data_IF_692808045239
#
_entry.id   IF_692808045239
#
_cell.length_a   1.000
_cell.length_b   1.000
_cell.length_c   1.000
_cell.angle_alpha   90.00
_cell.angle_beta   90.00
_cell.angle_gamma   90.00
#
_symmetry.space_group_name_H-M   'P 1'
#
loop_
_entity.id
_entity.type
_entity.pdbx_description
1 polymer ?
#
# COMPACT_ATOMS: atom_id res chain seq x y z
N UNK A 1 68.35 -42.40 -42.06
CA UNK A 1 67.16 -41.44 -42.46
C UNK A 1 65.97 -41.70 -41.97
N UNK A 2 65.40 -41.21 -40.61
CA UNK A 2 64.35 -41.05 -40.12
C UNK A 2 63.68 -39.83 -40.01
N UNK A 3 62.21 -39.94 -40.89
CA UNK A 3 61.41 -38.75 -40.90
C UNK A 3 61.04 -38.65 -39.46
N UNK A 4 61.42 -37.35 -38.72
CA UNK A 4 60.44 -36.90 -37.40
C UNK A 4 59.00 -36.43 -37.88
N UNK A 5 58.24 -37.29 -37.31
CA UNK A 5 56.51 -37.04 -37.59
C UNK A 5 56.19 -35.63 -36.73
N UNK A 6 56.39 -34.02 -36.81
CA UNK A 6 56.09 -33.24 -35.91
C UNK A 6 54.66 -33.00 -35.60
N UNK A 7 54.50 -33.63 -34.64
CA UNK A 7 53.06 -33.23 -33.83
C UNK A 7 52.66 -31.57 -33.84
N UNK A 8 51.46 -31.21 -34.61
CA UNK A 8 51.07 -30.13 -34.75
C UNK A 8 50.12 -29.72 -33.23
N UNK A 9 50.92 -29.52 -32.27
CA UNK A 9 50.07 -29.10 -30.81
C UNK A 9 49.20 -27.63 -31.18
N UNK A 10 47.70 -28.13 -31.05
CA UNK A 10 46.80 -26.83 -31.52
C UNK A 10 47.01 -26.07 -30.30
N UNK A 11 47.79 -24.76 -30.59
CA UNK A 11 48.10 -23.46 -29.41
C UNK A 11 47.06 -23.05 -29.25
N UNK A 12 45.76 -23.40 -29.66
CA UNK A 12 44.43 -22.57 -29.52
C UNK A 12 43.03 -22.82 -28.38
N UNK A 13 43.35 -24.64 -28.21
CA UNK A 13 42.32 -24.80 -27.43
C UNK A 13 42.02 -24.28 -26.18
N UNK A 14 43.26 -23.89 -25.12
CA UNK A 14 43.08 -23.03 -24.03
C UNK A 14 41.89 -21.61 -24.14
N UNK A 15 42.14 -21.29 -25.08
CA UNK A 15 41.55 -19.73 -26.20
C UNK A 15 40.35 -19.63 -26.13
N UNK A 16 39.74 -21.20 -26.68
CA UNK A 16 38.40 -21.48 -27.01
C UNK A 16 37.92 -21.97 -25.81
N UNK A 17 38.27 -22.94 -25.22
CA UNK A 17 37.63 -22.80 -24.03
C UNK A 17 37.31 -21.89 -22.74
N UNK A 18 37.80 -20.75 -22.75
CA UNK A 18 37.95 -19.77 -22.14
C UNK A 18 37.03 -18.87 -22.44
N UNK A 19 36.57 -18.74 -24.00
CA UNK A 19 35.72 -18.09 -24.77
C UNK A 19 34.19 -18.65 -24.41
N UNK A 20 34.21 -19.94 -24.36
CA UNK A 20 33.29 -20.85 -24.53
C UNK A 20 32.44 -20.67 -22.55
N UNK A 21 33.45 -21.12 -21.41
CA UNK A 21 33.89 -20.32 -20.31
C UNK A 21 32.77 -19.24 -20.36
N UNK A 22 33.19 -17.35 -20.87
CA UNK A 22 32.70 -16.86 -20.29
C UNK A 22 31.33 -16.55 -21.14
N UNK A 23 31.34 -17.00 -22.44
CA UNK A 23 29.86 -17.39 -22.99
C UNK A 23 28.90 -17.73 -22.39
N UNK A 24 29.20 -19.02 -21.58
CA UNK A 24 28.58 -19.87 -20.66
C UNK A 24 28.20 -19.02 -19.54
N UNK A 25 28.99 -18.58 -18.87
CA UNK A 25 29.15 -17.69 -17.54
C UNK A 25 28.31 -16.34 -17.67
N UNK A 26 28.29 -15.91 -18.59
CA UNK A 26 27.57 -14.81 -19.34
C UNK A 26 26.13 -14.99 -19.67
N UNK A 27 25.69 -16.03 -20.36
CA UNK A 27 24.16 -16.26 -20.22
C UNK A 27 23.62 -17.07 -18.60
N UNK A 28 24.24 -17.19 -18.14
CA UNK A 28 23.75 -17.58 -16.71
C UNK A 28 23.85 -16.88 -15.88
N UNK A 29 24.35 -15.72 -15.63
CA UNK A 29 24.99 -13.65 -14.99
C UNK A 29 23.19 -13.39 -15.28
N UNK A 30 22.72 -13.68 -16.95
CA UNK A 30 21.49 -12.78 -16.92
C UNK A 30 20.12 -13.59 -16.56
N UNK A 31 20.49 -15.24 -16.44
CA UNK A 31 19.12 -15.78 -16.05
C UNK A 31 19.25 -15.71 -14.58
N UNK A 32 20.39 -15.49 -13.89
CA UNK A 32 20.03 -15.25 -12.39
C UNK A 32 19.89 -13.96 -11.88
N UNK A 33 19.79 -12.95 -12.90
CA UNK A 33 19.76 -11.68 -12.36
C UNK A 33 18.15 -11.28 -12.80
N UNK A 34 17.62 -12.05 -14.30
CA UNK A 34 16.48 -12.18 -14.52
C UNK A 34 15.39 -12.22 -13.11
N UNK A 35 16.10 -13.49 -12.63
CA UNK A 35 15.22 -14.12 -11.31
C UNK A 35 15.49 -13.36 -10.02
N UNK A 36 16.33 -12.73 -10.07
CA UNK A 36 16.87 -11.80 -8.84
C UNK A 36 15.45 -10.34 -9.16
N UNK A 37 15.62 -9.86 -10.71
CA UNK A 37 14.62 -8.81 -10.67
C UNK A 37 13.59 -9.33 -10.55
N UNK A 38 12.85 -10.65 -10.53
CA UNK A 38 11.47 -10.68 -10.28
C UNK A 38 11.57 -10.72 -8.58
N UNK A 39 12.07 -11.86 -8.39
CA UNK A 39 12.10 -11.48 -6.32
C UNK A 39 12.09 -10.01 -5.86
N UNK A 40 12.87 -9.31 -6.58
CA UNK A 40 12.99 -7.86 -5.94
C UNK A 40 11.32 -7.03 -5.95
N UNK A 41 11.03 -7.62 -7.43
CA UNK A 41 9.67 -7.16 -7.64
C UNK A 41 8.39 -7.47 -6.55
N UNK A 42 8.79 -8.89 -6.26
CA UNK A 42 7.77 -9.16 -5.67
C UNK A 42 7.89 -8.93 -4.25
N UNK A 43 9.09 -8.85 -3.46
CA UNK A 43 9.81 -8.71 -2.27
C UNK A 43 8.64 -7.10 -1.93
N UNK A 44 9.12 -6.35 -2.97
CA UNK A 44 8.51 -4.57 -3.16
C UNK A 44 6.58 -4.35 -2.95
N UNK A 45 6.31 -5.20 -3.55
CA UNK A 45 4.58 -5.84 -4.00
C UNK A 45 4.53 -6.16 -1.90
N UNK A 46 4.93 -6.88 -1.46
CA UNK A 46 4.92 -7.83 -0.51
C UNK A 46 4.96 -6.19 0.55
N UNK A 47 5.98 -5.56 0.44
CA UNK A 47 6.13 -4.69 1.80
C UNK A 47 5.03 -3.21 1.49
N UNK A 48 4.85 -3.37 -0.03
CA UNK A 48 3.57 -2.34 0.17
C UNK A 48 2.27 -2.71 0.53
N UNK A 49 1.88 -4.32 0.37
CA UNK A 49 0.49 -4.84 0.75
C UNK A 49 0.65 -4.59 2.52
N UNK A 50 1.92 -5.03 3.03
CA UNK A 50 1.92 -4.69 4.78
C UNK A 50 1.71 -3.13 4.96
N UNK A 51 2.56 -2.48 4.27
CA UNK A 51 2.64 -1.02 4.63
C UNK A 51 1.27 -0.75 4.74
N UNK A 52 0.20 -0.81 3.50
CA UNK A 52 -1.37 -1.05 3.02
C UNK A 52 -1.93 -1.33 4.25
N UNK A 53 -2.36 -2.41 4.60
CA UNK A 53 -2.49 -2.96 5.71
C UNK A 53 -2.12 -2.85 7.21
N UNK A 54 -0.83 -2.19 7.27
CA UNK A 54 -0.75 -1.50 8.85
C UNK A 54 -1.44 0.13 8.49
N UNK A 55 -1.42 0.45 8.12
CA UNK A 55 -2.41 1.94 7.53
C UNK A 55 -3.54 1.69 7.58
N UNK A 56 -4.27 0.57 7.55
CA UNK A 56 -5.12 0.31 7.70
C UNK A 56 -5.60 0.25 9.00
N UNK A 57 -5.30 -0.78 10.08
CA UNK A 57 -5.28 -1.16 11.16
C UNK A 57 -5.04 0.05 12.10
N UNK A 58 -4.11 0.75 11.92
CA UNK A 58 -3.55 1.84 12.76
C UNK A 58 -4.59 2.68 12.68
N UNK A 59 -5.40 3.14 10.95
CA UNK A 59 -6.21 3.82 11.12
C UNK A 59 -7.79 3.72 11.53
N UNK A 60 -7.97 2.29 11.85
CA UNK A 60 -9.07 1.81 12.91
C UNK A 60 -8.81 2.25 14.56
N UNK A 61 -7.43 2.05 15.00
CA UNK A 61 -7.41 3.12 16.29
C UNK A 61 -7.24 4.21 16.04
N UNK A 62 -7.00 4.62 15.46
CA UNK A 62 -7.15 6.35 15.32
C UNK A 62 -8.50 6.85 15.69
N UNK A 63 -9.35 6.07 14.27
CA UNK A 63 -11.07 6.24 14.43
C UNK A 63 -11.30 5.92 16.25
N UNK A 64 -10.80 5.14 17.00
CA UNK A 64 -11.71 4.62 18.01
C UNK A 64 -11.13 5.50 19.02
N UNK A 65 -9.92 6.02 19.13
CA UNK A 65 -9.58 7.15 19.88
C UNK A 65 -9.75 8.60 19.65
N UNK A 66 -10.22 8.57 18.34
CA UNK A 66 -10.84 10.37 18.21
C UNK A 66 -12.68 9.38 18.49
N UNK A 67 -13.21 8.59 18.45
CA UNK A 67 -14.51 8.33 19.34
C UNK A 67 -14.83 8.44 20.20
N UNK A 68 -13.47 8.08 21.07
CA UNK A 68 -13.25 8.44 22.64
C UNK A 68 -12.84 9.46 23.32
N UNK A 69 -12.59 10.19 22.37
CA UNK A 69 -11.74 11.84 22.84
C UNK A 69 -13.43 12.49 22.39
N UNK A 70 -14.14 12.26 21.33
CA UNK A 70 -15.66 13.09 21.31
C UNK A 70 -16.41 12.88 22.83
N UNK A 71 -16.54 11.36 22.77
CA UNK A 71 -18.03 11.12 23.92
C UNK A 71 -17.11 11.76 24.93
N UNK A 72 -15.94 12.09 25.45
CA UNK A 72 -15.16 12.91 26.57
C UNK A 72 -15.40 14.24 26.97
N UNK A 73 -15.35 14.65 25.20
CA UNK A 73 -15.45 16.39 25.11
C UNK A 73 -15.89 17.04 25.18
N UNK A 74 -16.93 16.29 24.37
CA UNK A 74 -18.50 16.75 23.59
C UNK A 74 -19.65 16.14 24.44
N UNK A 75 -20.71 17.18 24.82
CA UNK A 75 -21.94 16.82 25.14
C UNK A 75 -22.52 15.23 24.32
N UNK A 76 -23.76 14.98 24.57
CA UNK A 76 -23.94 13.51 23.13
C UNK A 76 -24.74 14.54 22.41
N UNK A 77 -24.57 15.85 21.91
CA UNK A 77 -25.44 16.11 21.04
C UNK A 77 -24.43 16.90 19.79
N UNK A 78 -23.19 16.88 20.26
CA UNK A 78 -21.86 16.94 19.33
C UNK A 78 -20.93 16.44 19.16
N UNK A 79 -20.92 14.99 18.95
CA UNK A 79 -20.29 14.38 19.12
C UNK A 79 -20.63 13.66 17.08
N UNK A 80 -19.43 14.62 16.68
CA UNK A 80 -18.45 14.04 15.07
C UNK A 80 -19.07 12.53 14.07
N UNK A 81 -19.61 11.75 15.58
CA UNK A 81 -19.77 10.19 14.42
C UNK A 81 -21.33 10.28 14.54
N UNK A 82 -22.23 11.05 15.11
CA UNK A 82 -23.66 10.96 15.15
C UNK A 82 -24.07 11.66 14.17
N UNK A 83 -23.52 12.62 13.59
CA UNK A 83 -23.92 13.61 12.44
C UNK A 83 -23.44 12.37 10.71
N UNK A 84 -22.22 11.61 10.89
CA UNK A 84 -21.92 10.86 9.75
C UNK A 84 -22.90 10.38 8.70
N UNK A 85 -23.34 10.22 7.81
CA UNK A 85 -24.03 9.75 6.61
C UNK A 85 -23.45 8.45 6.50
N UNK A 86 -24.70 7.59 6.58
CA UNK A 86 -24.22 6.14 6.38
C UNK A 86 -24.38 6.37 4.74
N UNK A 87 -22.86 5.05 4.31
CA UNK A 87 -22.70 5.26 2.62
C UNK A 87 -21.71 6.32 2.06
N UNK A 88 -21.39 7.13 2.88
CA UNK A 88 -20.77 8.69 3.00
C UNK A 88 -18.92 7.80 3.10
N UNK A 89 -18.36 8.34 2.58
CA UNK A 89 -16.71 8.35 3.26
C UNK A 89 -16.17 9.61 3.41
N UNK A 90 -15.22 9.74 4.29
CA UNK A 90 -14.82 10.93 4.98
C UNK A 90 -13.03 10.63 4.72
N UNK A 91 -12.77 11.93 4.57
CA UNK A 91 -11.02 12.08 4.51
C UNK A 91 -10.69 12.41 6.36
N UNK A 92 -9.08 12.36 6.17
CA UNK A 92 -8.42 12.39 7.68
C UNK A 92 -7.85 14.00 6.94
N UNK A 93 -7.57 14.97 8.26
CA UNK A 93 -7.33 16.37 8.26
C UNK A 93 -6.16 15.77 9.30
N UNK A 94 -4.86 16.55 9.47
CA UNK A 94 -4.11 16.22 10.00
C UNK A 94 -3.65 18.10 10.19
N UNK A 95 -3.49 18.07 11.44
CA UNK A 95 -3.12 19.54 12.03
C UNK A 95 -1.91 19.43 12.24
N UNK A 96 -1.13 20.21 11.38
CA UNK A 96 0.86 20.19 11.23
C UNK A 96 1.20 20.96 12.31
N UNK A 97 0.69 21.48 13.30
CA UNK A 97 1.07 22.32 14.72
C UNK A 97 1.11 20.94 15.69
N UNK A 98 -0.11 20.26 16.05
CA UNK A 98 -0.04 19.60 17.17
C UNK A 98 0.04 17.77 16.71
N UNK A 99 0.27 17.74 15.34
CA UNK A 99 -0.03 16.22 15.06
C UNK A 99 -1.68 15.81 14.97
N UNK A 100 -2.01 15.94 15.45
CA UNK A 100 -3.55 15.49 15.35
C UNK A 100 -4.21 15.22 14.54
N UNK A 101 -4.56 13.92 14.65
CA UNK A 101 -5.91 13.77 13.58
C UNK A 101 -7.25 13.53 13.70
N UNK A 102 -7.72 14.35 12.66
CA UNK A 102 -9.55 14.76 12.85
C UNK A 102 -10.21 14.13 11.41
N UNK A 103 -11.42 13.88 11.59
CA UNK A 103 -12.20 13.86 10.59
C UNK A 103 -12.70 14.96 9.70
N UNK A 104 -12.13 14.33 8.10
CA UNK A 104 -13.14 15.66 7.72
C UNK A 104 -14.46 15.29 7.29
N UNK A 105 -14.92 16.26 7.92
CA UNK A 105 -16.33 16.02 7.79
C UNK A 105 -17.20 16.82 6.46
N UNK A 106 -16.49 17.82 6.23
CA UNK A 106 -17.15 18.95 5.44
C UNK A 106 -16.27 18.58 3.98
N UNK A 107 -15.55 17.79 3.89
CA UNK A 107 -15.78 16.58 2.71
C UNK A 107 -15.77 14.93 2.42
N UNK A 108 -17.14 14.68 1.91
CA UNK A 108 -17.51 13.68 1.83
C UNK A 108 -17.48 12.91 0.25
N UNK A 109 -17.06 11.97 0.23
CA UNK A 109 -16.78 10.78 -0.85
C UNK A 109 -18.03 9.58 -1.56
N UNK A 110 -18.46 9.33 -2.66
CA UNK A 110 -18.98 8.00 -2.43
C UNK A 110 -17.80 7.13 -2.48
N UNK A 111 -17.83 5.48 -2.35
CA UNK A 111 -17.00 4.31 -2.25
C UNK A 111 -16.95 4.49 -3.97
N UNK A 112 -17.21 5.21 -4.79
CA UNK A 112 -17.19 4.90 -6.47
C UNK A 112 -16.26 5.84 -6.96
N UNK A 113 -15.98 6.80 -6.41
CA UNK A 113 -14.79 8.00 -6.66
C UNK A 113 -13.67 8.24 -6.30
N UNK A 114 -13.23 6.60 -6.54
CA UNK A 114 -11.35 6.77 -5.97
C UNK A 114 -10.87 7.79 -6.34
N UNK A 115 -10.55 7.99 -7.63
CA UNK A 115 -9.65 9.16 -8.32
C UNK A 115 -9.51 10.28 -7.86
N UNK A 116 -10.77 10.90 -6.59
CA UNK A 116 -10.94 11.57 -6.10
C UNK A 116 -10.64 11.57 -4.58
N UNK A 117 -10.74 10.59 -4.01
CA UNK A 117 -10.48 10.29 -2.69
C UNK A 117 -8.72 9.77 -2.48
N UNK A 118 -8.20 9.58 -3.58
CA UNK A 118 -7.58 8.76 -3.37
C UNK A 118 -6.04 10.05 -3.35
N UNK A 119 -6.80 11.14 -4.15
CA UNK A 119 -5.62 12.69 -3.59
C UNK A 119 -6.00 13.57 -2.86
N UNK A 120 -7.47 13.38 -2.78
CA UNK A 120 -7.58 14.20 -1.59
C UNK A 120 -7.59 13.76 0.27
N UNK A 121 -7.12 12.28 -0.20
CA UNK A 121 -7.04 12.12 1.30
C UNK A 121 -6.04 10.92 1.34
N UNK A 122 -4.97 11.94 1.43
CA UNK A 122 -3.69 11.25 1.10
C UNK A 122 -3.12 11.70 2.68
N UNK A 123 -1.88 10.37 2.83
CA UNK A 123 -1.56 10.11 3.97
C UNK A 123 -0.49 11.16 4.32
N UNK A 124 -0.21 12.24 5.20
CA UNK A 124 0.83 13.13 4.55
C UNK A 124 2.53 12.19 5.09
N UNK A 125 3.06 12.68 4.53
CA UNK A 125 4.66 12.30 3.95
C UNK A 125 5.56 13.49 4.21
N UNK A 126 6.54 12.99 4.11
CA UNK A 126 7.55 14.28 4.22
C UNK A 126 7.86 14.01 1.98
N UNK A 127 7.22 13.56 1.55
CA UNK A 127 7.44 13.77 0.03
C UNK A 127 6.24 14.47 -0.42
N UNK A 128 6.72 14.91 -1.51
CA UNK A 128 6.23 16.17 -2.60
C UNK A 128 5.03 14.89 -3.39
N UNK A 129 4.98 13.95 -3.34
CA UNK A 129 4.19 12.57 -4.00
C UNK A 129 3.60 11.58 -2.76
N UNK A 130 2.85 12.00 -2.23
CA UNK A 130 2.44 10.90 -1.35
C UNK A 130 2.05 9.62 -1.73
N UNK A 131 2.24 8.26 -1.01
CA UNK A 131 2.60 7.10 -1.67
C UNK A 131 1.30 6.61 -1.10
N UNK A 132 0.82 6.67 -0.15
CA UNK A 132 -0.69 6.23 0.25
C UNK A 132 -1.57 6.87 0.50
N UNK A 133 -3.19 6.53 0.47
CA UNK A 133 -4.14 7.08 0.87
C UNK A 133 -4.92 6.61 2.24
N UNK A 134 -6.15 6.77 2.49
CA UNK A 134 -6.56 6.52 4.03
C UNK A 134 -8.17 7.24 3.88
N UNK A 135 -8.97 6.46 3.89
CA UNK A 135 -10.32 7.22 4.01
C UNK A 135 -11.02 6.35 4.67
N UNK A 136 -12.41 6.40 5.48
CA UNK A 136 -13.08 5.86 6.67
C UNK A 136 -14.83 6.26 5.72
N UNK A 137 -15.26 4.91 5.08
CA UNK A 137 -16.41 4.75 5.18
C UNK A 137 -17.32 4.47 6.38
N UNK A 138 -18.91 5.23 6.39
CA UNK A 138 -19.65 4.10 7.40
C UNK A 138 -20.24 3.25 6.55
N UNK A 139 -20.18 2.21 6.72
CA UNK A 139 -21.09 0.87 6.28
C UNK A 139 -22.55 0.78 6.95
N UNK A 140 -22.56 1.09 7.78
CA UNK A 140 -24.17 0.86 8.73
C UNK A 140 -23.74 1.61 10.01
N UNK A 141 -24.97 2.77 10.21
CA UNK A 141 -25.03 3.95 10.74
C UNK A 141 -26.07 3.06 12.21
N UNK A 142 -25.53 2.80 13.25
CA UNK A 142 -26.94 2.22 14.02
C UNK A 142 -28.36 3.05 13.64
N UNK A 143 -29.52 2.09 14.45
CA UNK A 143 -30.85 3.47 13.93
C UNK A 143 -30.72 3.90 15.60
N UNK A 144 -31.95 4.72 15.11
CA UNK A 144 -32.10 5.83 16.42
C UNK A 144 -32.01 5.46 17.66
N UNK A 145 -32.54 3.87 17.86
CA UNK A 145 -32.58 3.35 19.39
C UNK A 145 -31.05 2.88 20.12
N UNK A 146 -29.63 3.19 18.90
CA UNK A 146 -28.90 1.96 19.83
C UNK A 146 -27.14 2.70 19.04
N UNK A 147 -27.31 4.34 19.48
CA UNK A 147 -26.34 4.82 19.14
C UNK A 147 -24.93 4.33 19.57
N UNK A 148 -24.64 3.67 20.29
CA UNK A 148 -23.68 2.98 21.02
C UNK A 148 -22.61 2.61 20.10
N UNK A 149 -22.79 2.20 19.30
CA UNK A 149 -21.37 1.78 18.02
C UNK A 149 -21.79 1.79 16.73
N UNK A 150 -20.73 2.17 15.89
CA UNK A 150 -21.40 2.32 14.30
C UNK A 150 -19.98 1.58 13.60
N UNK A 151 -20.57 0.50 12.37
CA UNK A 151 -19.64 -0.22 11.84
C UNK A 151 -18.79 0.86 10.33
N UNK A 152 -17.52 0.79 10.87
CA UNK A 152 -16.54 1.96 9.78
C UNK A 152 -16.26 0.57 8.74
N UNK A 153 -16.19 1.18 7.14
CA UNK A 153 -15.11 0.22 6.47
C UNK A 153 -14.17 1.22 6.45
N UNK A 154 -12.77 1.45 6.40
CA UNK A 154 -11.54 1.54 6.19
C UNK A 154 -10.85 1.11 4.83
N UNK A 155 -10.72 1.95 3.91
CA UNK A 155 -10.23 1.97 2.78
C UNK A 155 -9.03 2.57 3.28
N UNK A 156 -7.55 2.00 2.51
CA UNK A 156 -6.33 2.42 2.41
C UNK A 156 -5.87 1.53 0.99
N UNK A 157 -4.96 2.44 0.57
CA UNK A 157 -4.18 2.39 -0.62
C UNK A 157 -3.49 2.77 -1.19
N UNK A 158 -2.44 2.79 -2.23
CA UNK A 158 -1.73 3.80 -2.48
C UNK A 158 -1.60 4.09 -4.21
N UNK A 159 -1.10 5.73 -4.07
CA UNK A 159 -1.74 6.72 -5.45
C UNK A 159 -0.88 6.39 -6.08
N UNK A 160 0.63 5.90 -5.82
CA UNK A 160 1.32 5.01 -7.09
C UNK A 160 0.47 3.83 -8.15
N UNK A 161 -0.48 3.30 -7.80
CA UNK A 161 -1.10 2.55 -8.72
C UNK A 161 -3.00 2.58 -8.36
N UNK A 162 -2.96 1.63 -9.78
CA UNK A 162 -4.54 2.18 -9.77
C UNK A 162 -5.58 1.04 -8.82
N UNK A 163 -5.10 0.46 -7.96
CA UNK A 163 -5.70 -0.40 -7.08
C UNK A 163 -7.20 -1.19 -7.45
N UNK A 164 -7.49 -1.64 -8.09
CA UNK A 164 -8.38 -1.93 -9.14
C UNK A 164 -7.85 -3.45 -9.55
N UNK A 165 -6.86 -4.33 -9.51
CA UNK A 165 -6.73 -5.38 -9.67
C UNK A 165 -5.11 -5.62 -9.38
N UNK A 166 -4.92 -7.02 -8.17
CA UNK A 166 -3.81 -7.15 -8.09
C UNK A 166 -2.95 -7.99 -8.84
N UNK A 167 -2.09 -7.45 -9.59
CA UNK A 167 -1.35 -8.19 -10.53
C UNK A 167 0.42 -7.76 -10.88
N UNK A 168 0.81 -7.69 -11.30
CA UNK A 168 2.18 -7.76 -11.77
C UNK A 168 3.12 -6.52 -11.72
N UNK A 169 2.24 -5.49 -11.56
CA UNK A 169 2.36 -3.97 -11.53
C UNK A 169 1.37 -3.10 -11.02
N UNK A 170 0.44 -3.69 -10.18
CA UNK A 170 -0.42 -3.37 -9.59
C UNK A 170 -1.11 -4.23 -8.02
N UNK A 171 -1.25 -3.35 -7.37
CA UNK A 171 -1.18 -3.92 -5.80
C UNK A 171 -3.02 -3.20 -5.48
N UNK A 172 -4.06 -3.94 -5.27
CA UNK A 172 -5.10 -3.86 -4.71
C UNK A 172 -5.54 -3.11 -3.84
N UNK A 173 -6.38 -1.59 -3.60
CA UNK A 173 -6.79 -1.34 -2.44
C UNK A 173 -6.91 -2.26 -0.89
N UNK A 174 -6.48 -1.94 -0.15
CA UNK A 174 -6.96 -3.03 1.47
C UNK A 174 -8.21 -2.31 1.92
N UNK A 175 -9.12 -3.65 2.20
CA UNK A 175 -10.10 -3.00 3.30
C UNK A 175 -10.15 -3.47 4.20
N UNK A 176 -10.81 -2.77 5.31
CA UNK A 176 -10.68 -2.95 6.48
C UNK A 176 -11.75 -2.75 7.43
N UNK A 177 -12.94 -3.97 8.19
CA UNK A 177 -14.05 -3.17 8.51
C UNK A 177 -13.89 -3.46 10.15
N UNK A 178 -14.43 -2.25 10.55
CA UNK A 178 -14.41 -2.34 12.16
C UNK A 178 -15.64 -1.68 12.98
N UNK A 179 -16.00 -1.94 14.07
CA UNK A 179 -16.89 -1.29 14.75
C UNK A 179 -16.39 -0.44 16.29
N UNK A 180 -16.63 0.58 15.64
CA UNK A 180 -16.39 1.49 16.96
C UNK A 180 -17.06 1.69 17.67
N UNK A 181 -16.82 1.60 19.01
CA UNK A 181 -17.51 2.04 20.01
C UNK A 181 -17.48 3.47 20.51
N UNK A 182 -19.05 3.97 20.27
CA UNK A 182 -19.01 5.63 20.78
C UNK A 182 -19.06 5.81 22.26
#
# INVERSE_FOLDING_TARGET
MKEKIFKKEYKGLGFVEALIALTVSGVVAIVLMGISAEAISELRRLDMQDSIAQHAVSTAVIIQDLAIKEAYVNDEDENIFYDLQPQMCYGFDVDSSTGEVTLDTDRNFSESERDYYSTASVIPDDSDNPEFFRIMCVAHNPSAADRSKILVKIITGSNRVDGKVTNNRDVKDYVYYSVIVL
#
